data_IF_653038510628
#
_entry.id   IF_653038510628
#
_cell.length_a   1.000
_cell.length_b   1.000
_cell.length_c   1.000
_cell.angle_alpha   90.00
_cell.angle_beta   90.00
_cell.angle_gamma   90.00
#
_symmetry.space_group_name_H-M   'P 1'
#
loop_
_entity.id
_entity.type
_entity.pdbx_description
1 polymer ?
#
# COMPACT_ATOMS: atom_id res chain seq x y z
N UNK A 1 16.96 5.16 -13.76
CA UNK A 1 16.20 4.02 -15.17
C UNK A 1 17.65 4.33 -15.77
N UNK A 2 17.93 2.77 -15.83
CA UNK A 2 18.83 2.47 -16.45
C UNK A 2 18.51 2.72 -17.99
N UNK A 3 19.35 2.62 -19.17
CA UNK A 3 19.79 2.94 -20.49
C UNK A 3 18.35 2.08 -21.20
N UNK A 4 18.37 0.41 -20.21
CA UNK A 4 17.34 0.15 -20.92
C UNK A 4 16.12 -0.09 -20.49
N UNK A 5 15.88 1.29 -19.71
CA UNK A 5 14.18 1.67 -19.54
C UNK A 5 13.80 0.65 -18.14
N UNK A 6 14.34 0.08 -17.66
CA UNK A 6 14.21 -0.70 -16.27
C UNK A 6 14.69 0.19 -15.18
N UNK A 7 13.67 0.05 -14.02
CA UNK A 7 13.78 0.77 -12.94
C UNK A 7 15.43 0.28 -12.13
N UNK A 8 15.84 1.33 -11.61
CA UNK A 8 16.92 0.53 -10.00
C UNK A 8 16.32 1.10 -9.18
N UNK A 9 16.48 0.43 -8.78
CA UNK A 9 16.07 0.07 -7.03
C UNK A 9 17.03 0.37 -6.16
N UNK A 10 16.92 1.41 -5.32
CA UNK A 10 17.75 1.55 -4.06
C UNK A 10 17.42 1.44 -2.74
N UNK A 11 17.88 0.90 -1.75
CA UNK A 11 17.49 0.77 -0.25
C UNK A 11 18.25 2.29 0.83
N UNK A 12 17.09 2.81 1.16
CA UNK A 12 17.84 3.94 2.07
C UNK A 12 17.91 3.41 3.75
N UNK A 13 19.04 2.48 3.28
CA UNK A 13 19.67 2.08 4.54
C UNK A 13 20.62 2.19 5.40
N UNK A 14 20.62 3.54 5.04
CA UNK A 14 22.40 4.20 5.71
C UNK A 14 22.04 4.10 7.45
N UNK A 15 21.22 3.82 8.22
CA UNK A 15 20.99 3.79 9.62
C UNK A 15 21.44 2.30 9.83
N UNK A 16 21.33 1.40 8.96
CA UNK A 16 21.24 -0.28 9.12
C UNK A 16 22.67 -0.69 8.41
N UNK A 17 24.12 -0.11 9.49
CA UNK A 17 25.13 -0.63 9.12
C UNK A 17 25.44 -2.31 7.93
N UNK A 18 26.45 -2.31 7.43
CA UNK A 18 26.82 -3.48 6.71
C UNK A 18 27.26 -4.02 7.89
N UNK A 19 26.59 -5.40 8.26
CA UNK A 19 26.79 -5.99 9.81
C UNK A 19 27.76 -7.61 8.58
N UNK A 20 28.83 -7.74 9.32
CA UNK A 20 30.08 -8.70 9.02
C UNK A 20 30.17 -9.36 10.10
N UNK A 21 30.49 -11.02 10.40
CA UNK A 21 31.00 -11.68 11.28
C UNK A 21 32.59 -11.05 10.79
N UNK A 22 32.88 -10.86 12.57
CA UNK A 22 34.39 -10.13 12.48
C UNK A 22 35.19 -11.83 12.34
N UNK A 23 35.99 -11.66 11.68
CA UNK A 23 37.28 -13.24 11.17
C UNK A 23 38.15 -13.29 12.29
N UNK A 24 38.36 -12.16 13.05
CA UNK A 24 39.24 -12.67 14.10
C UNK A 24 38.82 -13.35 15.41
N UNK A 25 37.22 -13.16 15.63
CA UNK A 25 36.30 -14.10 16.69
C UNK A 25 36.09 -15.14 16.12
N UNK A 26 36.22 -15.27 14.42
CA UNK A 26 35.98 -16.80 13.82
C UNK A 26 37.33 -17.35 14.13
N UNK A 27 38.33 -17.04 14.11
CA UNK A 27 39.88 -17.77 14.29
C UNK A 27 39.76 -18.36 15.87
N UNK A 28 39.58 -16.91 16.81
CA UNK A 28 39.53 -17.51 18.30
C UNK A 28 38.64 -18.24 18.54
N UNK A 29 37.59 -18.88 17.95
CA UNK A 29 36.75 -20.07 18.10
C UNK A 29 37.38 -21.08 17.57
N UNK A 30 37.86 -21.08 16.39
CA UNK A 30 38.54 -22.35 15.85
C UNK A 30 40.16 -22.86 16.88
N UNK A 31 40.34 -21.98 17.52
CA UNK A 31 41.44 -21.81 18.88
C UNK A 31 41.30 -22.60 20.07
N UNK A 32 39.99 -22.50 20.20
CA UNK A 32 39.10 -22.84 21.56
C UNK A 32 39.15 -24.16 22.04
N UNK A 33 40.05 -24.52 23.08
CA UNK A 33 39.68 -25.98 23.42
C UNK A 33 39.04 -26.16 24.57
N UNK A 34 38.69 -25.41 25.36
CA UNK A 34 37.44 -25.23 26.14
C UNK A 34 36.09 -25.64 25.80
N UNK A 35 35.44 -26.59 26.08
CA UNK A 35 34.23 -27.10 25.89
C UNK A 35 33.02 -25.90 26.09
N UNK A 36 33.16 -25.16 27.21
CA UNK A 36 32.33 -24.47 27.41
C UNK A 36 32.27 -23.22 26.61
N UNK A 37 33.91 -22.71 26.47
CA UNK A 37 33.91 -21.62 25.91
C UNK A 37 33.56 -21.97 24.34
N UNK A 38 33.80 -22.59 24.18
CA UNK A 38 33.62 -23.32 22.91
C UNK A 38 32.06 -23.08 22.24
N UNK A 39 30.88 -23.80 23.12
CA UNK A 39 29.77 -23.86 23.13
C UNK A 39 29.65 -22.55 23.39
N UNK A 40 29.91 -21.48 23.97
CA UNK A 40 29.42 -19.94 24.35
C UNK A 40 29.68 -18.82 22.58
N UNK A 41 30.56 -19.72 22.48
CA UNK A 41 31.12 -18.84 21.04
C UNK A 41 29.73 -18.82 20.07
N UNK A 42 29.76 -20.50 19.79
CA UNK A 42 28.75 -21.07 19.21
C UNK A 42 27.44 -20.66 19.20
N UNK A 43 27.14 -20.46 20.15
CA UNK A 43 25.93 -19.80 20.72
C UNK A 43 25.45 -18.32 20.27
N UNK A 44 27.02 -17.83 20.43
CA UNK A 44 26.24 -16.22 20.16
C UNK A 44 26.66 -16.09 18.33
N UNK A 45 27.13 -17.24 17.76
CA UNK A 45 27.41 -16.55 16.52
C UNK A 45 26.71 -17.33 15.85
N UNK A 46 25.52 -18.47 16.21
CA UNK A 46 24.57 -18.58 15.57
C UNK A 46 23.72 -17.74 15.45
N UNK A 47 23.44 -17.12 16.84
CA UNK A 47 22.26 -16.12 16.66
C UNK A 47 22.83 -14.41 15.88
N UNK A 48 24.33 -14.26 15.55
CA UNK A 48 24.79 -13.07 15.17
C UNK A 48 24.24 -13.36 13.34
N UNK A 49 24.54 -14.78 13.04
CA UNK A 49 24.17 -15.23 11.89
C UNK A 49 22.54 -14.76 11.34
N UNK A 50 21.92 -15.79 12.18
CA UNK A 50 20.66 -15.51 12.14
C UNK A 50 20.34 -13.82 12.18
N UNK A 51 20.68 -13.01 12.80
CA UNK A 51 20.36 -11.93 12.53
C UNK A 51 20.46 -11.14 11.22
N UNK A 52 22.08 -11.59 11.02
CA UNK A 52 22.39 -10.82 9.27
C UNK A 52 21.50 -11.26 8.90
N UNK A 53 21.15 -12.55 9.10
CA UNK A 53 20.41 -13.49 7.62
C UNK A 53 18.73 -12.36 7.57
N UNK A 54 18.34 -12.22 8.98
CA UNK A 54 16.97 -11.64 8.84
C UNK A 54 17.14 -10.29 8.14
N UNK A 55 18.14 -9.61 8.35
CA UNK A 55 18.33 -7.97 7.74
C UNK A 55 18.25 -8.63 6.68
N UNK A 56 18.90 -9.20 6.17
CA UNK A 56 19.36 -9.27 4.30
C UNK A 56 17.84 -10.16 3.50
N UNK A 57 17.38 -10.97 4.30
CA UNK A 57 15.70 -11.80 4.26
C UNK A 57 14.83 -10.30 4.09
N UNK A 58 14.77 -9.56 4.36
CA UNK A 58 13.96 -8.36 4.94
C UNK A 58 14.49 -7.25 3.84
N UNK A 59 15.55 -6.97 3.44
CA UNK A 59 15.65 -5.90 2.47
C UNK A 59 15.57 -6.70 0.92
N UNK A 60 16.21 -8.29 0.22
CA UNK A 60 15.28 -8.99 -0.33
C UNK A 60 13.51 -8.66 -0.53
N UNK A 61 12.78 -8.87 -0.06
CA UNK A 61 11.57 -9.06 0.43
C UNK A 61 10.84 -7.14 0.03
N UNK A 62 11.31 -6.57 0.34
CA UNK A 62 11.52 -4.88 -0.03
C UNK A 62 11.64 -4.96 -1.40
N UNK A 63 12.89 -5.62 -1.78
CA UNK A 63 13.01 -5.08 -3.27
C UNK A 63 11.93 -5.85 -3.88
N UNK A 64 11.81 -7.32 -4.14
CA UNK A 64 10.90 -8.04 -4.69
C UNK A 64 9.55 -7.44 -4.45
N UNK A 65 8.85 -6.85 -3.63
CA UNK A 65 7.79 -6.04 -3.59
C UNK A 65 7.54 -4.95 -4.19
N UNK A 66 9.05 -4.11 -4.12
CA UNK A 66 9.18 -2.88 -4.82
C UNK A 66 9.04 -2.55 -6.55
N UNK A 67 10.12 -4.38 -7.19
CA UNK A 67 9.86 -4.97 -8.22
C UNK A 67 8.48 -5.17 -8.77
N UNK A 68 8.10 -5.63 -8.28
CA UNK A 68 6.32 -6.42 -8.46
C UNK A 68 5.32 -5.07 -8.39
N UNK A 69 5.23 -4.27 -7.76
CA UNK A 69 4.27 -2.67 -7.44
C UNK A 69 5.00 -2.49 -8.73
N UNK A 70 6.12 -2.20 -9.06
CA UNK A 70 6.72 -1.15 -10.62
C UNK A 70 6.09 -1.74 -11.65
N UNK A 71 6.67 -2.79 -11.78
CA UNK A 71 6.08 -3.53 -12.77
C UNK A 71 4.37 -3.99 -12.90
N UNK A 72 3.41 -3.92 -12.11
CA UNK A 72 2.24 -3.64 -11.87
C UNK A 72 1.85 -1.61 -12.31
N UNK A 73 2.62 -0.87 -11.58
CA UNK A 73 2.43 0.63 -11.87
C UNK A 73 2.51 1.06 -12.97
N UNK A 74 3.66 0.15 -13.72
CA UNK A 74 4.37 0.96 -14.79
C UNK A 74 4.12 2.51 -15.35
N UNK A 75 3.05 2.59 -16.07
CA UNK A 75 1.93 3.36 -16.33
C UNK A 75 1.98 4.82 -15.19
N UNK A 76 2.05 4.46 -14.44
CA UNK A 76 1.76 5.49 -13.17
C UNK A 76 3.44 5.99 -12.97
N UNK A 77 4.20 5.20 -12.62
CA UNK A 77 5.87 5.96 -12.60
C UNK A 77 6.14 6.31 -13.67
N UNK A 78 5.88 6.26 -15.03
CA UNK A 78 6.29 6.12 -16.07
C UNK A 78 5.88 7.94 -16.63
N UNK A 79 4.36 8.03 -16.74
CA UNK A 79 3.97 9.13 -17.29
C UNK A 79 2.73 9.99 -16.48
N UNK A 80 2.80 9.31 -15.26
CA UNK A 80 1.98 10.19 -13.94
C UNK A 80 0.43 9.45 -14.61
N UNK A 81 -0.04 8.50 -14.54
CA UNK A 81 -1.12 7.81 -15.08
C UNK A 81 -1.66 7.30 -13.90
N UNK A 82 -3.20 6.84 -13.98
CA UNK A 82 -3.74 6.64 -12.83
C UNK A 82 -3.34 5.56 -12.22
N UNK A 83 -3.37 5.03 -11.30
CA UNK A 83 -2.70 3.84 -10.03
C UNK A 83 -3.98 2.78 -11.35
N UNK A 84 -2.99 1.74 -11.19
CA UNK A 84 -4.15 0.37 -11.46
C UNK A 84 -4.38 -0.09 -10.16
N UNK A 85 -5.70 -1.08 -10.10
CA UNK A 85 -5.95 -1.38 -8.76
C UNK A 85 -5.24 -3.20 -9.04
N UNK A 86 -4.58 -3.02 -7.52
CA UNK A 86 -3.61 -3.69 -7.32
C UNK A 86 -3.48 -4.02 -5.36
N UNK A 87 -4.19 -5.60 -5.18
CA UNK A 87 -4.40 -5.69 -3.83
C UNK A 87 -2.74 -6.34 -3.05
N UNK A 88 -3.08 -6.47 -2.01
CA UNK A 88 -1.98 -7.47 -1.17
C UNK A 88 -2.31 -9.08 -1.19
N UNK A 89 -3.64 -9.16 -1.76
CA UNK A 89 -3.64 -10.65 -2.17
C UNK A 89 -2.98 -10.92 -3.63
N UNK A 90 -3.33 -10.32 -4.41
CA UNK A 90 -2.61 -10.50 -5.75
C UNK A 90 -1.28 -10.61 -6.02
N UNK A 91 -0.53 -9.61 -5.25
CA UNK A 91 0.85 -9.54 -4.71
C UNK A 91 1.51 -11.08 -4.03
N UNK A 92 0.41 -11.16 -3.09
CA UNK A 92 0.47 -12.40 -2.26
C UNK A 92 0.92 -13.42 -2.97
N UNK A 93 0.12 -13.78 -4.08
CA UNK A 93 -0.07 -15.01 -4.95
C UNK A 93 1.25 -14.77 -5.79
N UNK A 94 1.26 -13.30 -7.03
CA UNK A 94 2.19 -13.27 -7.44
C UNK A 94 3.85 -14.05 -7.11
N UNK A 95 3.84 -13.20 -5.38
CA UNK A 95 5.53 -13.43 -4.36
C UNK A 95 5.23 -14.94 -4.61
N UNK A 96 4.43 -15.68 -3.72
CA UNK A 96 4.27 -16.78 -3.02
C UNK A 96 4.99 -16.49 -1.71
N UNK A 97 4.43 -15.05 -1.20
CA UNK A 97 4.67 -14.87 0.15
C UNK A 97 3.08 -14.43 0.78
N UNK A 98 3.34 -14.76 2.14
CA UNK A 98 1.97 -14.38 3.36
C UNK A 98 1.04 -12.63 2.61
N UNK A 99 0.01 -12.45 2.94
CA UNK A 99 -0.39 -10.91 2.67
C UNK A 99 0.26 -10.12 4.08
N UNK A 100 0.53 -10.77 5.12
CA UNK A 100 1.07 -10.24 6.09
C UNK A 100 2.24 -10.02 5.99
N UNK A 101 3.01 -10.80 5.08
CA UNK A 101 4.37 -10.54 4.83
C UNK A 101 4.51 -9.20 4.43
N UNK A 102 3.82 -8.92 2.93
CA UNK A 102 3.69 -7.92 2.20
C UNK A 102 3.25 -6.85 3.38
N UNK A 103 2.22 -6.99 3.98
CA UNK A 103 1.83 -5.33 4.61
C UNK A 103 2.68 -4.95 5.90
N UNK A 104 3.31 -6.20 6.23
CA UNK A 104 4.61 -5.90 7.29
C UNK A 104 5.71 -5.10 6.82
N UNK A 105 5.83 -5.58 5.22
CA UNK A 105 7.21 -5.15 4.39
C UNK A 105 6.80 -3.09 4.06
N UNK A 106 5.76 -3.52 3.81
CA UNK A 106 5.14 -2.18 2.97
C UNK A 106 5.22 -0.95 4.39
N UNK A 107 4.78 -1.35 5.52
CA UNK A 107 3.99 -0.94 6.85
C UNK A 107 5.56 0.16 7.14
N UNK A 108 4.56 1.65 6.56
CA UNK A 108 5.59 3.04 7.37
C UNK A 108 6.98 3.17 6.16
N UNK A 109 6.73 2.82 4.81
CA UNK A 109 7.75 2.77 4.36
C UNK A 109 7.44 3.61 2.84
N UNK A 110 8.34 4.66 2.31
CA UNK A 110 7.88 5.36 1.23
C UNK A 110 9.05 4.81 0.51
N UNK A 111 8.36 5.13 -0.91
CA UNK A 111 8.95 4.96 -2.18
C UNK A 111 9.25 6.42 -3.18
N UNK A 112 10.73 6.96 -3.31
CA UNK A 112 10.86 7.56 -3.84
C UNK A 112 10.99 7.91 -5.19
N UNK A 113 10.40 8.37 -6.09
CA UNK A 113 10.65 8.42 -7.55
C UNK A 113 10.79 9.94 -8.05
N UNK A 114 11.02 10.06 -9.28
CA UNK A 114 11.21 11.81 -9.79
C UNK A 114 10.06 12.61 -10.31
N UNK A 115 8.54 11.92 -9.46
CA UNK A 115 7.69 13.15 -9.36
C UNK A 115 7.53 13.31 -8.00
N UNK A 116 8.26 12.33 -6.71
CA UNK A 116 7.64 13.23 -5.80
C UNK A 116 7.95 11.73 -4.51
N UNK A 117 7.01 11.74 -3.74
CA UNK A 117 7.36 10.89 -2.45
C UNK A 117 5.98 9.82 -2.11
N UNK A 118 5.91 8.90 -1.76
CA UNK A 118 4.66 7.81 -2.47
C UNK A 118 5.01 7.19 -0.92
N UNK A 119 3.69 7.22 0.03
CA UNK A 119 3.91 5.86 1.01
C UNK A 119 3.66 4.49 0.12
N UNK A 120 4.73 3.74 0.18
CA UNK A 120 4.12 2.00 -0.21
C UNK A 120 2.74 1.80 -0.19
N UNK A 121 2.18 1.65 0.99
CA UNK A 121 0.42 1.22 1.17
C UNK A 121 -0.10 2.33 0.26
N UNK A 122 -0.13 2.86 -0.22
CA UNK A 122 -1.25 3.67 -1.08
C UNK A 122 -1.08 3.31 -2.60
N UNK A 123 0.24 2.53 -3.12
CA UNK A 123 0.43 2.18 -3.85
C UNK A 123 -1.01 0.57 -4.30
N UNK A 124 -0.88 -0.05 -2.95
CA UNK A 124 -2.28 -1.11 -3.12
C UNK A 124 -3.47 -0.18 -2.36
N UNK A 125 -4.15 -0.08 -4.00
CA UNK A 125 -5.80 -0.39 -3.46
C UNK A 125 -6.41 -1.15 -3.28
N UNK A 126 -7.68 -1.06 -2.40
CA UNK A 126 -8.71 -1.76 -2.65
C UNK A 126 -9.53 -2.07 -3.70
N UNK A 127 -9.32 -3.26 -4.90
CA UNK A 127 -10.14 -3.07 -5.59
C UNK A 127 -11.35 -3.41 -4.82
N UNK A 128 -12.54 -2.75 -6.09
CA UNK A 128 -13.50 -2.74 -5.70
C UNK A 128 -14.43 -3.11 -7.11
N UNK A 129 -14.85 -5.09 -6.89
CA UNK A 129 -15.59 -5.43 -8.31
C UNK A 129 -16.45 -4.54 -9.07
N UNK A 130 -16.41 -3.91 -10.15
CA UNK A 130 -17.22 -3.23 -10.74
C UNK A 130 -17.78 -4.42 -11.87
N UNK A 131 -19.20 -4.38 -12.02
CA UNK A 131 -20.30 -5.01 -13.00
C UNK A 131 -19.93 -5.59 -14.11
N UNK A 132 -18.60 -5.53 -14.78
CA UNK A 132 -18.20 -5.85 -16.25
C UNK A 132 -16.67 -6.61 -16.10
N UNK A 133 -16.56 -6.99 -14.67
CA UNK A 133 -15.29 -7.52 -14.13
C UNK A 133 -13.77 -6.83 -14.21
N UNK A 134 -14.08 -5.15 -14.17
CA UNK A 134 -13.24 -4.56 -14.48
C UNK A 134 -12.80 -4.23 -12.59
N UNK A 135 -11.35 -4.18 -12.63
CA UNK A 135 -11.49 -3.55 -10.87
C UNK A 135 -11.07 -2.14 -10.85
N UNK A 136 -11.62 -1.13 -10.44
CA UNK A 136 -11.65 -0.05 -9.78
C UNK A 136 -11.12 0.36 -7.80
N UNK A 137 -10.22 1.35 -8.55
CA UNK A 137 -9.40 1.88 -6.96
C UNK A 137 -10.58 2.62 -6.88
N UNK A 138 -10.73 2.51 -5.04
CA UNK A 138 -11.69 3.08 -4.18
C UNK A 138 -11.07 4.46 -4.44
N UNK A 139 -10.23 5.24 -4.51
CA UNK A 139 -10.18 6.28 -4.83
C UNK A 139 -11.05 6.69 -6.31
N UNK A 140 -10.68 6.39 -7.12
CA UNK A 140 -11.64 6.44 -8.33
C UNK A 140 -12.82 6.68 -7.95
N UNK A 141 -13.77 5.38 -7.63
CA UNK A 141 -15.35 5.45 -6.78
C UNK A 141 -15.03 6.70 -6.10
N UNK A 142 -14.87 7.17 -5.05
CA UNK A 142 -14.76 8.19 -3.97
C UNK A 142 -14.50 9.27 -5.41
N UNK A 143 -14.16 9.78 -6.18
CA UNK A 143 -14.26 10.69 -7.03
C UNK A 143 -15.19 10.82 -7.37
N UNK A 144 -15.90 9.50 -8.56
CA UNK A 144 -17.49 9.31 -9.21
C UNK A 144 -18.53 9.91 -7.65
N UNK A 145 -18.32 9.27 -6.55
CA UNK A 145 -18.73 9.61 -5.67
C UNK A 145 -19.74 11.59 -5.49
N UNK A 146 -18.24 12.25 -5.17
CA UNK A 146 -17.94 13.76 -5.09
C UNK A 146 -18.93 13.87 -6.48
N UNK A 147 -18.57 13.80 -7.60
CA UNK A 147 -19.31 14.45 -8.55
C UNK A 147 -20.72 14.00 -8.58
N UNK A 148 -21.03 13.09 -8.26
CA UNK A 148 -22.70 12.71 -8.33
C UNK A 148 -23.29 13.87 -7.27
N UNK A 149 -22.54 14.02 -6.15
CA UNK A 149 -22.69 14.77 -4.93
C UNK A 149 -22.87 16.42 -5.42
N UNK A 150 -21.97 16.52 -6.09
CA UNK A 150 -21.60 18.20 -6.47
C UNK A 150 -23.04 18.83 -7.69
N UNK A 151 -23.27 17.44 -8.34
CA UNK A 151 -24.81 17.22 -9.12
C UNK A 151 -25.91 17.02 -8.87
N UNK A 152 -26.26 17.18 -7.61
CA UNK A 152 -27.22 16.35 -7.27
C UNK A 152 -28.22 17.77 -7.06
N UNK A 153 -29.63 17.55 -6.74
CA UNK A 153 -30.16 18.39 -6.52
C UNK A 153 -30.43 18.66 -5.13
N UNK A 154 -29.69 19.91 -4.78
CA UNK A 154 -29.97 21.03 -3.12
C UNK A 154 -31.03 20.69 -2.77
N UNK A 155 -31.97 20.58 -3.44
CA UNK A 155 -33.41 20.47 -2.32
C UNK A 155 -33.37 18.57 -1.79
N UNK A 156 -33.62 17.99 -3.09
CA UNK A 156 -33.44 16.13 -2.84
C UNK A 156 -32.31 15.85 -3.11
N UNK A 157 -31.55 15.84 -2.11
CA UNK A 157 -29.99 15.18 -1.99
C UNK A 157 -30.32 13.65 -2.22
N UNK A 158 -29.19 12.75 -3.16
CA UNK A 158 -29.04 11.84 -3.21
C UNK A 158 -28.80 10.97 -1.57
N UNK A 159 -29.75 10.23 -1.46
CA UNK A 159 -29.23 9.03 -0.28
C UNK A 159 -28.07 8.24 -0.80
N UNK A 160 -27.59 7.52 0.21
CA UNK A 160 -26.82 6.23 -0.06
C UNK A 160 -26.96 5.19 -0.60
N UNK A 161 -28.53 4.92 -0.92
CA UNK A 161 -29.15 4.24 -1.34
C UNK A 161 -29.24 4.19 -3.07
N UNK A 162 -29.94 5.75 -3.01
CA UNK A 162 -29.48 5.90 -4.58
C UNK A 162 -28.46 6.41 -5.30
N UNK A 163 -27.12 7.21 -4.38
CA UNK A 163 -26.08 6.92 -5.16
C UNK A 163 -25.11 5.25 -5.24
N UNK A 164 -25.90 4.33 -4.33
CA UNK A 164 -25.47 2.66 -5.05
C UNK A 164 -26.15 2.21 -6.31
N UNK A 165 -27.38 3.35 -6.21
CA UNK A 165 -28.10 2.54 -7.74
C UNK A 165 -27.62 3.56 -8.99
N UNK A 166 -26.90 4.77 -8.56
CA UNK A 166 -26.56 5.37 -9.84
C UNK A 166 -25.08 4.59 -10.04
N UNK A 167 -23.88 4.29 -9.27
CA UNK A 167 -22.72 3.47 -9.47
C UNK A 167 -23.20 2.47 -9.54
N UNK A 168 -24.23 1.59 -9.23
CA UNK A 168 -24.65 0.38 -10.46
C UNK A 168 -24.97 0.36 -11.96
N UNK A 169 -25.90 1.38 -12.14
CA UNK A 169 -25.83 1.85 -13.70
C UNK A 169 -24.34 1.66 -14.67
N UNK A 170 -23.22 2.89 -13.47
CA UNK A 170 -22.44 3.54 -14.20
C UNK A 170 -21.22 1.61 -13.72
N UNK A 171 -21.51 1.02 -13.70
CA UNK A 171 -21.05 -0.50 -13.69
C UNK A 171 -20.57 -0.91 -12.30
N UNK A 172 -21.07 -0.41 -11.05
CA UNK A 172 -19.82 -0.76 -10.37
C UNK A 172 -20.73 -0.85 -8.75
N UNK A 173 -20.96 -2.37 -8.38
CA UNK A 173 -21.98 -2.69 -7.57
C UNK A 173 -21.42 -3.33 -6.30
N UNK A 174 -21.34 -1.68 -5.90
CA UNK A 174 -21.19 -1.39 -4.44
C UNK A 174 -22.45 -1.24 -3.52
N UNK A 175 -21.96 -1.94 -2.07
CA UNK A 175 -23.30 -2.18 -0.89
C UNK A 175 -23.66 -0.37 -0.33
N UNK A 176 -24.29 0.17 0.15
CA UNK A 176 -24.97 1.29 0.54
C UNK A 176 -23.76 1.56 1.82
N UNK A 177 -23.57 0.46 2.36
CA UNK A 177 -22.71 0.50 3.47
C UNK A 177 -21.36 1.01 2.98
N UNK A 178 -20.26 0.54 1.80
CA UNK A 178 -19.60 0.95 1.33
C UNK A 178 -19.10 2.23 1.18
N UNK A 179 -20.41 2.84 0.23
CA UNK A 179 -20.71 4.20 -0.01
C UNK A 179 -21.09 5.31 1.23
N UNK A 180 -21.35 4.80 1.94
CA UNK A 180 -21.46 5.49 3.21
C UNK A 180 -20.10 5.73 3.86
N UNK A 181 -19.58 4.33 4.04
CA UNK A 181 -17.97 4.76 4.09
C UNK A 181 -16.98 5.77 3.78
N UNK A 182 -17.27 5.84 2.00
CA UNK A 182 -16.45 6.30 1.41
C UNK A 182 -16.72 8.11 1.63
N UNK A 183 -18.43 7.91 1.42
CA UNK A 183 -18.75 9.44 1.67
C UNK A 183 -18.11 9.88 3.05
N UNK A 184 -18.24 9.17 4.13
CA UNK A 184 -18.04 9.83 5.69
C UNK A 184 -16.07 9.95 5.51
N UNK A 185 -15.31 8.54 5.39
CA UNK A 185 -13.83 9.14 4.71
C UNK A 185 -13.37 10.46 4.21
N UNK A 186 -14.96 11.26 3.13
CA UNK A 186 -14.66 12.22 2.36
C UNK A 186 -15.30 13.59 2.83
N UNK A 187 -15.37 13.31 4.26
CA UNK A 187 -16.15 14.36 4.88
C UNK A 187 -17.53 14.63 4.66
N UNK A 188 -17.80 14.22 3.51
CA UNK A 188 -19.41 14.61 3.03
C UNK A 188 -20.85 14.04 3.79
N UNK A 189 -20.97 15.24 4.55
CA UNK A 189 -22.82 14.52 5.51
C UNK A 189 -23.64 13.80 4.62
N UNK A 190 -24.40 13.30 5.06
CA UNK A 190 -25.44 12.63 4.88
C UNK A 190 -26.66 13.52 4.50
N UNK A 191 -27.31 12.50 3.48
CA UNK A 191 -28.22 13.21 2.67
C UNK A 191 -29.23 14.01 3.60
N UNK A 192 -29.84 14.13 4.76
CA UNK A 192 -30.57 14.70 5.73
C UNK A 192 -29.79 16.13 6.14
N UNK A 193 -28.81 15.81 6.37
CA UNK A 193 -27.61 17.15 6.76
C UNK A 193 -27.52 17.77 5.66
N UNK A 194 -27.17 17.75 4.62
CA UNK A 194 -27.35 18.31 3.22
C UNK A 194 -28.24 19.13 3.15
N UNK A 195 -29.46 18.50 3.08
CA UNK A 195 -30.80 19.12 3.01
C UNK A 195 -30.84 19.85 3.97
N UNK A 196 -30.52 20.14 5.32
CA UNK A 196 -30.67 21.37 6.30
C UNK A 196 -29.78 22.18 6.08
N UNK A 197 -28.64 21.86 5.86
CA UNK A 197 -27.59 23.38 5.65
C UNK A 197 -28.14 23.92 4.37
N UNK A 198 -28.83 23.35 3.58
CA UNK A 198 -29.45 24.32 2.26
C UNK A 198 -30.19 25.02 2.70
N UNK A 199 -31.38 24.28 3.44
CA UNK A 199 -32.15 25.08 3.65
C UNK A 199 -32.14 26.03 4.53
N UNK A 200 -31.29 26.23 5.38
CA UNK A 200 -30.64 27.34 6.37
C UNK A 200 -29.96 28.68 5.48
N UNK A 201 -28.93 27.99 4.59
CA UNK A 201 -28.72 29.20 3.39
C UNK A 201 -29.76 29.72 2.79
N UNK A 202 -30.60 29.29 2.47
CA UNK A 202 -31.79 29.60 2.13
C UNK A 202 -32.86 30.62 2.61
N UNK A 203 -32.53 30.63 3.97
CA UNK A 203 -33.12 31.49 4.81
C UNK A 203 -32.36 32.79 5.51
N UNK A 204 -30.81 32.54 5.08
CA UNK A 204 -30.11 33.81 4.99
C UNK A 204 -29.84 35.00 4.13
N UNK A 205 -30.48 34.68 3.02
CA UNK A 205 -30.14 35.53 1.67
C UNK A 205 -31.74 35.37 1.75
#
# INVERSE_FOLDING_TARGET
>A
MDPDGKWNIEINDNWCGNYQLNDYYLQMMAEVKEQELFEYFKKKLERARFLIHAVEQRRKTIIQITNAILEEQDEFFRYSGKLKPCTMTQMSEKLSVSTSTISRAVKDKYLQHPSGCILMKNLFSASVPAGDGCLINSEGVKQIIRELVNEENKEKPYSDSKLAELLSKKGYGLSRRVIAKYREEMGIPGSFERKMKNDINKKVN
#
